data_IF_801253838668
#
_entry.id   IF_801253838668
#
_cell.length_a   1.000
_cell.length_b   1.000
_cell.length_c   1.000
_cell.angle_alpha   90.00
_cell.angle_beta   90.00
_cell.angle_gamma   90.00
#
_symmetry.space_group_name_H-M   'P 1'
#
loop_
_entity.id
_entity.type
_entity.pdbx_description
1 polymer ?
#
# COMPACT_ATOMS: atom_id res chain seq x y z
N UNK A 1 -7.34 -18.25 -4.01
CA UNK A 1 -6.65 -18.13 -4.99
C UNK A 1 -7.12 -16.61 -5.64
N UNK A 2 -7.92 -15.72 -4.92
CA UNK A 2 -8.78 -14.47 -5.11
C UNK A 2 -7.27 -13.35 -5.01
N UNK A 3 -6.12 -12.85 -4.08
CA UNK A 3 -5.26 -12.42 -4.43
C UNK A 3 -6.08 -10.92 -4.11
N UNK A 4 -5.05 -10.01 -4.85
CA UNK A 4 -5.94 -8.32 -5.00
C UNK A 4 -7.01 -8.54 -5.78
N UNK A 5 -7.42 -9.33 -6.49
CA UNK A 5 -8.22 -9.06 -7.56
C UNK A 5 -10.15 -9.54 -6.44
N UNK A 6 -10.76 -8.90 -5.94
CA UNK A 6 -12.08 -9.18 -5.62
C UNK A 6 -13.33 -10.09 -6.66
N UNK A 7 -12.48 -10.03 -7.75
CA UNK A 7 -13.79 -10.33 -9.01
C UNK A 7 -13.38 -12.48 -8.61
N UNK A 8 -12.58 -13.02 -8.08
CA UNK A 8 -12.27 -13.90 -7.90
C UNK A 8 -11.99 -14.74 -6.78
N UNK A 9 -12.94 -14.14 -5.73
CA UNK A 9 -13.39 -14.62 -4.40
C UNK A 9 -14.07 -15.82 -4.47
N UNK A 10 -13.91 -16.69 -3.39
CA UNK A 10 -14.76 -18.35 -3.69
C UNK A 10 -15.07 -18.31 -2.24
N UNK A 11 -14.85 -17.80 -1.08
CA UNK A 11 -15.95 -17.43 0.23
C UNK A 11 -16.83 -17.17 0.09
N UNK A 12 -18.25 -18.05 -0.06
CA UNK A 12 -19.22 -17.69 -0.37
C UNK A 12 -20.40 -17.21 0.82
N UNK A 13 -21.74 -16.67 1.11
CA UNK A 13 -22.61 -16.91 1.89
C UNK A 13 -24.22 -17.06 1.24
N UNK A 14 -24.65 -17.91 2.19
CA UNK A 14 -25.73 -17.91 1.42
C UNK A 14 -27.01 -17.98 2.28
N UNK A 15 -28.21 -17.33 2.07
CA UNK A 15 -29.29 -17.20 3.07
C UNK A 15 -29.91 -18.30 3.56
N UNK A 16 -30.29 -18.36 5.31
CA UNK A 16 -31.04 -19.89 5.07
C UNK A 16 -32.20 -19.05 6.22
N UNK A 17 -33.32 -19.04 5.72
CA UNK A 17 -34.28 -18.21 7.03
C UNK A 17 -33.88 -16.65 7.55
N UNK A 18 -33.56 -16.07 8.55
CA UNK A 18 -33.28 -15.20 9.20
C UNK A 18 -31.83 -15.54 9.41
N UNK A 19 -30.81 -16.24 9.29
CA UNK A 19 -29.42 -16.75 9.21
C UNK A 19 -28.70 -16.08 7.44
N UNK A 20 -27.58 -16.31 7.65
CA UNK A 20 -26.60 -16.40 6.33
C UNK A 20 -25.52 -17.68 6.46
N UNK A 21 -25.50 -18.44 6.34
CA UNK A 21 -24.33 -19.59 6.06
C UNK A 21 -23.08 -19.72 4.99
N UNK A 22 -21.67 -19.17 5.75
CA UNK A 22 -20.78 -18.74 5.49
C UNK A 22 -19.78 -20.32 5.37
N UNK A 23 -19.13 -20.29 3.62
CA UNK A 23 -18.98 -21.66 3.59
C UNK A 23 -17.20 -20.32 2.94
N UNK A 24 -16.22 -21.67 2.62
CA UNK A 24 -15.47 -20.88 2.18
C UNK A 24 -13.35 -21.04 3.17
N UNK A 25 -12.39 -20.39 2.57
CA UNK A 25 -11.45 -20.13 3.21
C UNK A 25 -10.87 -18.80 3.21
N UNK A 26 -10.07 -18.33 4.18
CA UNK A 26 -9.55 -17.14 4.34
C UNK A 26 -8.23 -17.13 4.34
N UNK A 27 -7.13 -16.97 3.46
CA UNK A 27 -5.70 -16.63 4.16
C UNK A 27 -5.48 -15.27 4.26
N UNK A 28 -4.28 -14.65 4.99
CA UNK A 28 -3.66 -13.32 5.33
C UNK A 28 -5.24 -12.50 6.36
N UNK A 29 -5.47 -13.49 7.33
CA UNK A 29 -6.37 -12.85 8.25
C UNK A 29 -5.98 -12.18 9.43
N UNK A 30 -5.56 -10.97 9.31
CA UNK A 30 -4.37 -10.56 10.09
C UNK A 30 -5.36 -10.12 11.57
N UNK A 31 -4.47 -10.64 12.40
CA UNK A 31 -4.35 -10.79 14.00
C UNK A 31 -5.99 -11.66 14.42
N UNK A 32 -6.30 -12.18 13.39
CA UNK A 32 -7.55 -13.22 13.65
C UNK A 32 -7.44 -13.79 15.06
N UNK A 33 -6.31 -14.68 15.76
CA UNK A 33 -6.16 -15.41 16.74
C UNK A 33 -6.53 -14.81 17.98
N UNK A 34 -6.22 -13.09 17.56
CA UNK A 34 -6.71 -12.42 18.96
C UNK A 34 -7.91 -11.50 18.73
N UNK A 35 -8.42 -11.43 17.68
CA UNK A 35 -9.69 -11.14 17.70
C UNK A 35 -10.94 -12.04 18.40
N UNK A 36 -12.30 -11.15 18.82
CA UNK A 36 -13.39 -11.21 19.45
C UNK A 36 -14.23 -11.60 18.14
N UNK A 37 -14.17 -10.81 16.79
CA UNK A 37 -14.71 -11.35 15.93
C UNK A 37 -13.95 -10.59 14.61
N UNK A 38 -14.79 -11.27 13.36
CA UNK A 38 -13.80 -11.41 12.10
C UNK A 38 -14.82 -10.72 11.53
N UNK A 39 -14.36 -9.48 10.60
CA UNK A 39 -14.93 -8.86 9.25
C UNK A 39 -14.61 -9.92 8.20
N UNK A 40 -15.89 -10.27 7.35
CA UNK A 40 -15.57 -11.22 6.51
C UNK A 40 -16.33 -11.08 5.31
N UNK A 41 -15.47 -10.36 4.06
CA UNK A 41 -15.63 -10.29 2.98
C UNK A 41 -16.05 -11.50 2.05
N UNK A 42 -17.42 -11.80 1.88
CA UNK A 42 -18.04 -13.41 1.15
C UNK A 42 -19.03 -12.83 -0.33
N UNK A 43 -18.97 -13.86 -1.31
CA UNK A 43 -19.83 -13.37 -2.80
C UNK A 43 -21.03 -14.10 -1.92
N UNK A 44 -21.99 -13.25 -1.64
CA UNK A 44 -23.57 -13.16 -1.66
C UNK A 44 -24.47 -13.64 -3.05
N UNK A 45 -24.41 -12.60 -4.17
CA UNK A 45 -24.63 -12.13 -5.19
C UNK A 45 -23.75 -13.01 -6.40
N UNK A 46 -23.41 -14.08 -6.97
CA UNK A 46 -22.29 -14.00 -8.12
C UNK A 46 -22.71 -13.46 -9.85
N UNK A 47 -23.66 -13.48 -9.88
CA UNK A 47 -24.69 -12.97 -10.97
C UNK A 47 -24.31 -11.39 -11.09
N UNK A 48 -24.33 -10.72 -9.77
CA UNK A 48 -24.48 -8.80 -10.08
C UNK A 48 -22.96 -8.78 -10.89
N UNK A 49 -22.84 -7.85 -11.81
CA UNK A 49 -21.94 -6.71 -11.42
C UNK A 49 -20.61 -7.19 -11.12
N UNK A 50 -19.16 -6.75 -11.51
CA UNK A 50 -18.06 -6.75 -10.44
C UNK A 50 -18.45 -5.93 -9.74
N UNK A 51 -17.65 -6.24 -8.55
CA UNK A 51 -17.60 -4.86 -7.10
C UNK A 51 -19.07 -4.87 -6.19
N UNK A 52 -20.09 -5.53 -7.02
CA UNK A 52 -21.42 -5.84 -6.40
C UNK A 52 -21.69 -7.17 -6.16
N UNK A 53 -21.11 -8.14 -6.01
CA UNK A 53 -21.23 -9.72 -5.98
C UNK A 53 -20.82 -10.00 -4.30
N UNK A 54 -19.67 -8.70 -3.57
CA UNK A 54 -19.51 -9.43 -2.37
C UNK A 54 -20.51 -8.71 -1.11
N UNK A 55 -20.28 -9.04 -0.20
CA UNK A 55 -20.99 -8.61 1.39
C UNK A 55 -19.80 -8.61 2.59
N UNK A 56 -20.38 -8.45 2.97
CA UNK A 56 -19.11 -8.30 4.47
C UNK A 56 -20.17 -8.85 5.69
N UNK A 57 -19.88 -9.46 6.95
CA UNK A 57 -20.25 -9.82 8.38
C UNK A 57 -19.60 -9.93 9.19
N UNK A 58 -19.68 -9.52 10.23
CA UNK A 58 -19.26 -9.73 11.47
C UNK A 58 -19.60 -11.56 12.02
N UNK A 59 -18.46 -11.68 11.86
CA UNK A 59 -18.61 -13.26 12.68
C UNK A 59 -17.48 -13.30 13.79
N UNK A 60 -18.28 -13.51 15.12
CA UNK A 60 -17.51 -14.05 16.18
C UNK A 60 -16.71 -14.84 16.11
N UNK A 61 -15.55 -15.13 16.89
CA UNK A 61 -14.40 -16.23 16.44
C UNK A 61 -14.79 -17.41 16.89
N UNK A 62 -15.63 -17.10 18.15
CA UNK A 62 -16.22 -18.60 19.04
C UNK A 62 -17.48 -19.60 18.23
N UNK A 63 -18.00 -18.78 16.78
CA UNK A 63 -18.55 -19.13 16.20
C UNK A 63 -18.60 -20.56 15.47
N UNK A 64 -19.59 -21.51 15.71
CA UNK A 64 -19.06 -23.03 15.39
C UNK A 64 -19.04 -23.05 13.99
N UNK A 65 -17.86 -23.89 13.24
CA UNK A 65 -17.64 -23.72 12.26
C UNK A 65 -16.37 -22.79 11.54
N UNK A 66 -16.04 -21.34 12.67
CA UNK A 66 -14.81 -20.97 12.52
C UNK A 66 -13.63 -21.52 12.99
N UNK A 67 -12.34 -22.09 12.24
CA UNK A 67 -11.24 -22.56 12.54
C UNK A 67 -10.25 -21.80 11.69
N UNK A 68 -9.30 -21.90 13.00
CA UNK A 68 -7.93 -20.72 12.96
C UNK A 68 -6.96 -22.01 12.64
N UNK A 69 -6.88 -22.94 11.15
CA UNK A 69 -5.92 -24.06 10.72
C UNK A 69 -4.36 -23.65 11.25
N UNK A 70 -3.72 -22.80 10.67
CA UNK A 70 -2.61 -22.66 12.06
C UNK A 70 -2.14 -20.45 11.27
N UNK A 71 -1.77 -20.04 11.85
CA UNK A 71 -0.80 -18.69 11.48
C UNK A 71 0.10 -18.69 10.72
N UNK A 72 0.42 -17.72 9.99
CA UNK A 72 1.41 -17.28 9.05
C UNK A 72 2.09 -16.16 9.57
N UNK A 73 3.18 -16.44 9.98
CA UNK A 73 4.34 -15.28 9.88
C UNK A 73 4.64 -14.39 8.65
N UNK A 74 4.79 -13.32 8.78
CA UNK A 74 5.95 -12.55 7.63
C UNK A 74 7.37 -12.64 7.68
N UNK A 75 8.52 -12.87 6.73
CA UNK A 75 8.78 -13.03 6.31
C UNK A 75 10.93 -12.69 7.60
N UNK A 76 10.08 -11.92 8.70
CA UNK A 76 10.59 -11.21 9.48
C UNK A 76 10.18 -11.67 11.10
N UNK A 77 8.90 -12.01 11.15
CA UNK A 77 8.52 -12.89 12.10
C UNK A 77 9.01 -14.21 12.65
N UNK A 78 9.05 -14.76 13.55
CA UNK A 78 9.24 -16.09 14.04
C UNK A 78 8.45 -17.30 13.20
N UNK A 79 9.13 -17.88 12.99
CA UNK A 79 9.10 -19.16 12.19
C UNK A 79 7.78 -20.29 12.67
N UNK A 80 7.18 -20.25 14.29
CA UNK A 80 6.80 -21.03 15.06
C UNK A 80 4.86 -19.89 14.93
N UNK A 81 4.48 -21.53 14.57
CA UNK A 81 2.85 -21.14 14.18
C UNK A 81 2.51 -20.24 14.96
N UNK A 82 2.63 -20.40 16.27
CA UNK A 82 1.64 -19.72 17.15
C UNK A 82 2.37 -17.91 17.12
N UNK A 83 2.96 -17.41 16.33
CA UNK A 83 3.77 -16.25 16.48
C UNK A 83 3.14 -15.41 14.94
N UNK A 84 2.89 -15.93 14.40
CA UNK A 84 2.71 -15.28 12.75
C UNK A 84 1.39 -13.68 13.32
N UNK A 85 1.74 -13.48 12.49
CA UNK A 85 0.76 -11.95 12.42
C UNK A 85 -0.94 -12.10 11.89
N UNK A 86 -0.74 -13.29 10.73
CA UNK A 86 -1.75 -13.49 10.11
C UNK A 86 -1.80 -15.09 10.49
N UNK A 87 -3.70 -15.29 10.12
CA UNK A 87 -4.06 -16.38 9.92
C UNK A 87 -4.47 -16.92 8.94
N UNK A 88 -4.40 -18.22 8.53
CA UNK A 88 -5.48 -19.09 7.14
C UNK A 88 -6.80 -19.46 8.49
N UNK A 89 -8.11 -19.02 7.76
CA UNK A 89 -9.00 -19.44 8.54
C UNK A 89 -10.00 -20.32 7.66
N UNK A 90 -10.63 -21.40 8.21
CA UNK A 90 -11.82 -21.91 7.19
C UNK A 90 -12.67 -21.51 7.72
N UNK A 91 -13.97 -21.21 6.98
CA UNK A 91 -15.19 -21.49 7.36
C UNK A 91 -16.39 -22.71 6.99
N UNK A 92 -16.42 -23.26 7.66
CA UNK A 92 -17.52 -24.90 7.39
C UNK A 92 -18.88 -24.67 7.82
N UNK A 93 -19.77 -24.09 7.39
CA UNK A 93 -20.96 -24.17 7.19
C UNK A 93 -21.15 -23.47 8.76
N UNK A 94 -20.31 -22.14 8.94
CA UNK A 94 -20.80 -21.21 9.65
C UNK A 94 -21.87 -19.94 9.26
N UNK A 95 -22.80 -20.50 10.79
CA UNK A 95 -23.72 -19.53 10.80
C UNK A 95 -23.71 -18.05 11.46
N UNK A 96 -24.68 -17.43 10.85
CA UNK A 96 -24.41 -15.97 11.33
C UNK A 96 -25.97 -15.01 11.64
N UNK A 97 -26.60 -14.45 11.95
CA UNK A 97 -27.44 -13.86 11.86
C UNK A 97 -27.34 -12.88 10.96
N UNK A 98 -29.11 -12.58 10.38
CA UNK A 98 -28.85 -11.57 9.41
C UNK A 98 -28.82 -10.10 9.58
N UNK A 99 -28.47 -9.73 10.99
CA UNK A 99 -27.89 -8.47 11.55
C UNK A 99 -26.75 -8.22 11.67
N UNK A 100 -26.22 -9.41 11.42
CA UNK A 100 -24.22 -9.52 11.50
C UNK A 100 -23.77 -8.66 9.51
N UNK A 101 -24.77 -8.70 9.07
CA UNK A 101 -24.48 -7.94 7.66
C UNK A 101 -23.85 -6.66 7.42
N UNK A 102 -22.79 -6.29 7.74
CA UNK A 102 -22.16 -5.33 7.51
C UNK A 102 -22.47 -4.28 6.46
N UNK A 103 -23.40 -3.31 6.24
CA UNK A 103 -23.88 -2.40 5.22
C UNK A 103 -24.68 -3.24 4.04
N UNK A 104 -24.94 -2.51 3.10
CA UNK A 104 -26.07 -3.17 2.02
C UNK A 104 -25.57 -4.62 1.91
N UNK A 105 -26.38 -5.51 1.34
CA UNK A 105 -26.39 -6.67 0.31
C UNK A 105 -25.56 -6.56 -0.70
N UNK A 106 -24.28 -6.76 -0.76
CA UNK A 106 -23.59 -6.59 -2.25
C UNK A 106 -22.79 -5.42 -2.23
N UNK A 107 -22.84 -4.73 -1.58
CA UNK A 107 -22.27 -3.48 -0.99
C UNK A 107 -20.83 -3.46 -0.63
N UNK A 108 -20.26 -5.13 -0.26
CA UNK A 108 -18.81 -5.40 0.93
C UNK A 108 -17.40 -4.59 0.00
N UNK A 109 -17.19 -4.45 -1.24
CA UNK A 109 -16.22 -4.01 -1.95
C UNK A 109 -16.64 -2.00 -1.51
N UNK A 110 -17.66 -1.46 -0.83
CA UNK A 110 -17.86 0.03 -1.02
C UNK A 110 -17.34 0.35 0.36
N UNK A 111 -17.82 -0.70 1.31
CA UNK A 111 -17.69 -0.66 2.59
C UNK A 111 -15.87 -0.59 2.60
N UNK A 112 -15.17 -1.74 1.80
CA UNK A 112 -14.05 -1.64 2.21
C UNK A 112 -13.28 -0.46 1.67
N UNK A 113 -13.88 -0.14 0.88
CA UNK A 113 -13.17 0.85 0.22
C UNK A 113 -13.39 2.35 0.98
N UNK A 114 -14.32 2.38 2.10
CA UNK A 114 -14.21 3.85 2.54
C UNK A 114 -13.50 3.67 3.96
N UNK A 115 -12.47 2.27 4.09
CA UNK A 115 -12.01 2.25 5.35
C UNK A 115 -10.42 2.49 4.49
N UNK A 116 -9.83 1.71 3.07
CA UNK A 116 -9.08 1.20 2.69
C UNK A 116 -8.45 3.11 2.20
N UNK A 117 -9.24 4.09 2.06
CA UNK A 117 -9.13 5.72 1.49
C UNK A 117 -7.90 6.01 2.71
N UNK A 118 -8.27 6.12 3.57
CA UNK A 118 -7.46 6.71 4.86
C UNK A 118 -6.75 5.61 5.81
N UNK A 119 -6.70 4.02 5.42
CA UNK A 119 -5.57 3.56 5.39
C UNK A 119 -4.01 3.56 4.70
N UNK A 120 -4.18 4.13 3.10
CA UNK A 120 -3.21 4.08 2.14
C UNK A 120 -2.79 4.92 3.02
N UNK A 121 -3.33 6.49 3.28
CA UNK A 121 -2.31 7.10 3.39
C UNK A 121 -1.82 7.52 4.83
N UNK A 122 -2.03 6.36 5.90
CA UNK A 122 -1.78 6.55 7.24
C UNK A 122 -0.49 5.51 7.11
N UNK A 123 -0.55 4.26 6.14
CA UNK A 123 0.82 3.87 6.04
C UNK A 123 1.57 4.24 5.24
N UNK A 124 1.52 5.53 4.62
CA UNK A 124 2.68 6.16 4.04
C UNK A 124 3.24 7.29 5.24
N UNK A 125 2.33 7.85 6.10
CA UNK A 125 2.39 8.73 7.13
C UNK A 125 3.39 7.91 7.96
N UNK A 126 2.91 6.82 8.22
CA UNK A 126 3.69 5.62 9.32
C UNK A 126 5.38 5.66 8.89
N UNK A 127 5.07 5.28 7.73
CA UNK A 127 6.64 5.08 6.63
C UNK A 127 7.21 6.18 6.87
N UNK A 128 6.80 7.40 6.52
CA UNK A 128 7.52 8.86 6.90
C UNK A 128 8.74 8.73 8.57
N UNK A 129 7.87 8.32 9.05
CA UNK A 129 8.27 8.07 10.59
C UNK A 129 9.24 7.01 10.03
N UNK A 130 9.46 5.97 10.11
CA UNK A 130 10.62 4.94 9.80
C UNK A 130 11.60 5.47 9.36
N UNK A 131 11.31 5.64 8.35
CA UNK A 131 12.79 6.03 7.32
C UNK A 131 13.41 6.87 8.15
N UNK A 132 12.75 8.25 8.45
CA UNK A 132 13.51 9.26 9.26
C UNK A 132 14.34 8.73 10.34
N UNK A 133 13.92 7.15 11.51
CA UNK A 133 14.58 6.59 12.34
C UNK A 133 15.87 5.85 11.60
N UNK A 134 15.63 5.52 10.95
CA UNK A 134 16.51 4.34 9.87
C UNK A 134 17.42 5.13 9.33
N UNK A 135 17.31 6.64 8.42
CA UNK A 135 18.47 7.82 8.48
C UNK A 135 18.99 8.02 9.59
N UNK A 136 18.17 8.65 10.88
CA UNK A 136 18.97 9.14 11.64
C UNK A 136 20.48 8.05 12.23
N UNK A 137 19.70 6.80 12.31
CA UNK A 137 20.94 5.68 12.45
C UNK A 137 21.98 5.65 11.94
N UNK A 138 21.68 5.87 10.18
CA UNK A 138 22.54 5.48 9.16
C UNK A 138 23.55 6.72 9.46
N UNK A 139 23.06 8.16 9.91
CA UNK A 139 24.11 8.95 10.04
C UNK A 139 24.95 9.18 11.30
N UNK A 140 24.41 8.76 12.42
CA UNK A 140 24.99 8.54 13.70
C UNK A 140 25.89 7.52 13.28
N UNK A 141 25.65 6.32 12.58
CA UNK A 141 26.76 4.97 12.49
C UNK A 141 28.05 5.99 11.29
N UNK A 142 27.72 6.63 10.80
CA UNK A 142 29.00 7.23 10.00
C UNK A 142 29.96 8.34 10.20
N UNK A 143 29.61 9.28 11.55
CA UNK A 143 30.04 9.67 11.91
C UNK A 143 31.26 9.11 13.31
N UNK A 144 30.73 7.97 13.68
CA UNK A 144 31.30 7.55 15.04
C UNK A 144 32.08 6.23 14.35
N UNK A 145 32.29 5.56 13.16
CA UNK A 145 32.54 4.44 12.57
C UNK A 145 33.59 5.22 11.86
N UNK A 146 34.92 4.06 12.20
CA UNK A 146 36.28 4.21 11.43
C UNK A 146 36.40 3.10 10.84
N UNK A 147 37.17 3.05 9.38
CA UNK A 147 37.62 1.97 8.65
C UNK A 147 38.59 2.76 7.71
N UNK A 148 39.89 2.28 7.46
CA UNK A 148 40.96 2.63 6.76
C UNK A 148 41.68 3.61 7.42
N UNK A 149 41.66 3.80 8.40
CA UNK A 149 42.38 5.11 9.34
C UNK A 149 41.17 6.27 9.12
N UNK A 150 40.38 6.50 8.58
CA UNK A 150 39.19 7.40 8.34
C UNK A 150 37.63 7.08 8.97
N UNK A 151 37.00 8.25 9.04
CA UNK A 151 35.23 8.14 9.44
C UNK A 151 34.43 7.45 8.20
N UNK A 152 33.71 6.73 8.20
CA UNK A 152 32.55 6.25 7.06
C UNK A 152 32.38 7.76 6.37
N UNK A 153 32.16 8.87 7.12
CA UNK A 153 31.24 9.93 6.82
C UNK A 153 32.26 10.50 6.08
N UNK A 154 33.40 10.28 5.88
CA UNK A 154 34.51 11.00 4.69
C UNK A 154 34.27 10.55 3.63
N UNK A 155 34.08 8.91 3.30
CA UNK A 155 33.74 8.17 2.11
C UNK A 155 32.61 8.35 1.34
N UNK A 156 32.87 8.86 -0.33
CA UNK A 156 32.34 9.37 -0.94
C UNK A 156 31.27 8.57 -1.39
N UNK A 157 31.08 7.37 -1.44
CA UNK A 157 30.26 6.70 -1.51
C UNK A 157 28.77 6.91 -0.57
N UNK A 158 29.58 6.84 1.10
CA UNK A 158 28.91 6.67 2.44
C UNK A 158 28.04 8.03 2.12
N UNK A 159 29.10 9.26 1.54
CA UNK A 159 27.89 10.14 1.23
C UNK A 159 27.25 10.79 0.45
N UNK A 160 27.08 9.59 -0.79
CA UNK A 160 26.04 9.33 -2.09
C UNK A 160 25.02 8.50 -0.51
N UNK A 161 25.36 7.75 -0.22
CA UNK A 161 24.06 6.99 0.19
C UNK A 161 22.83 7.55 1.32
N UNK A 162 23.57 8.69 1.70
CA UNK A 162 23.21 9.46 2.77
C UNK A 162 22.17 10.83 2.45
N UNK A 163 23.32 11.59 1.15
CA UNK A 163 22.37 12.49 0.07
C UNK A 163 21.05 11.80 -0.33
N UNK A 164 21.53 10.57 -1.39
CA UNK A 164 20.21 10.38 -1.56
C UNK A 164 19.35 9.91 -0.70
N UNK A 165 19.10 8.91 0.71
CA UNK A 165 18.48 9.05 1.46
C UNK A 165 17.79 10.05 2.00
N UNK A 166 18.64 11.26 1.93
CA UNK A 166 17.82 13.09 2.43
C UNK A 166 17.07 12.84 1.39
N UNK A 167 17.35 13.14 0.50
CA UNK A 167 16.50 13.39 -1.18
C UNK A 167 15.14 13.04 -0.72
N UNK A 168 15.35 11.36 -1.11
CA UNK A 168 14.39 10.34 -1.29
C UNK A 168 13.04 10.55 -0.04
N UNK A 169 13.28 11.03 0.79
CA UNK A 169 12.73 11.12 2.40
C UNK A 169 12.36 12.34 2.14
N UNK A 170 12.86 13.45 1.62
CA UNK A 170 11.78 14.91 1.92
C UNK A 170 10.90 14.67 1.11
N UNK A 171 11.93 14.02 -0.62
CA UNK A 171 10.38 14.19 -1.30
C UNK A 171 9.36 13.82 -1.10
N UNK A 172 9.63 12.41 -0.31
CA UNK A 172 8.35 11.77 -0.28
C UNK A 172 7.67 12.32 0.93
N UNK A 173 8.16 12.65 2.28
CA UNK A 173 7.36 13.42 3.65
C UNK A 173 6.54 14.64 2.75
N UNK A 174 6.81 14.95 1.67
CA UNK A 174 6.44 16.19 1.11
C UNK A 174 5.26 16.08 0.40
N UNK A 175 5.07 14.99 -0.31
CA UNK A 175 3.84 14.44 -0.75
C UNK A 175 3.18 13.98 -0.10
N UNK A 176 3.02 13.42 0.71
CA UNK A 176 2.50 12.76 2.28
C UNK A 176 1.88 13.84 2.71
N UNK A 177 2.57 14.97 3.06
CA UNK A 177 1.96 15.80 3.81
C UNK A 177 1.46 16.73 2.66
N UNK A 178 1.46 17.49 1.63
CA UNK A 178 0.75 17.53 0.45
C UNK A 178 -0.72 16.67 0.14
N UNK A 179 -0.53 15.34 0.30
CA UNK A 179 -2.02 14.72 0.59
C UNK A 179 -2.61 14.37 1.53
N UNK A 180 -2.32 14.51 2.87
CA UNK A 180 -2.83 14.78 3.77
C UNK A 180 -3.94 16.62 3.91
N UNK A 181 -3.09 17.14 3.30
CA UNK A 181 -4.06 18.39 3.25
C UNK A 181 -4.54 18.09 2.07
N UNK A 182 -4.72 17.83 1.09
CA UNK A 182 -5.95 18.03 0.18
C UNK A 182 -6.81 16.71 1.14
N UNK A 183 -6.51 16.45 1.40
CA UNK A 183 -7.57 15.47 2.45
C UNK A 183 -8.41 16.03 2.96
N UNK A 184 -7.67 16.64 3.78
CA UNK A 184 -8.46 18.27 4.31
C UNK A 184 -9.04 19.05 4.13
N UNK A 185 -8.64 19.40 3.08
CA UNK A 185 -9.30 20.84 2.04
C UNK A 185 -10.43 20.47 1.40
N UNK A 186 -10.67 19.31 0.71
CA UNK A 186 -11.75 18.40 -0.20
C UNK A 186 -12.47 17.54 0.18
N UNK A 187 -11.84 17.05 1.59
CA UNK A 187 -13.19 16.44 2.23
C UNK A 187 -13.97 15.05 1.29
N UNK A 188 -13.06 14.56 0.50
CA UNK A 188 -13.60 13.67 -0.32
C UNK A 188 -12.71 12.70 -0.97
N UNK A 189 -12.59 11.74 -0.68
CA UNK A 189 -11.61 10.35 -0.99
C UNK A 189 -11.33 10.19 -2.93
N UNK A 190 -12.60 10.64 -2.91
CA UNK A 190 -12.49 10.53 -5.16
C UNK A 190 -11.84 11.43 -5.68
N UNK A 191 -11.57 13.10 -5.19
CA UNK A 191 -10.64 14.34 -5.75
C UNK A 191 -9.49 13.82 -5.28
N UNK A 192 -8.94 13.24 -4.19
CA UNK A 192 -7.83 12.79 -3.73
C UNK A 192 -6.83 11.52 -4.27
N UNK A 193 -7.61 10.83 -4.89
CA UNK A 193 -7.38 8.98 -5.49
C UNK A 193 -6.19 9.28 -5.79
N UNK A 194 -6.07 10.13 -6.70
CA UNK A 194 -4.57 10.08 -7.56
C UNK A 194 -3.63 10.52 -6.83
N UNK A 195 -3.30 11.31 -5.56
CA UNK A 195 -2.07 11.56 -4.85
C UNK A 195 -2.10 10.20 -3.89
N UNK A 196 -3.26 10.13 -3.06
CA UNK A 196 -3.38 8.67 -2.12
C UNK A 196 -2.46 7.85 -2.87
N UNK A 197 -2.67 6.93 -3.99
CA UNK A 197 -2.37 6.36 -5.39
C UNK A 197 -1.18 6.37 -5.06
N UNK A 198 -0.33 7.79 -5.50
CA UNK A 198 0.72 7.62 -5.79
C UNK A 198 1.66 8.08 -4.19
N UNK A 199 1.28 8.15 -3.37
CA UNK A 199 2.41 8.13 -2.20
C UNK A 199 2.29 6.76 -2.08
N UNK A 200 1.04 5.89 -2.01
CA UNK A 200 0.92 4.37 -1.93
C UNK A 200 2.27 3.76 -2.84
N UNK A 201 1.98 4.40 -4.34
CA UNK A 201 3.13 3.75 -5.27
C UNK A 201 4.35 4.13 -4.82
N UNK A 202 4.71 5.45 -4.18
CA UNK A 202 6.22 5.70 -3.75
C UNK A 202 6.85 4.75 -2.97
N UNK A 203 5.93 5.17 -1.37
CA UNK A 203 6.51 4.25 -0.60
C UNK A 203 7.13 3.49 -0.71
N UNK A 204 6.33 2.24 -0.89
CA UNK A 204 8.01 0.60 -0.74
C UNK A 204 9.28 1.15 -1.55
N UNK A 205 9.42 1.89 -2.83
CA UNK A 205 10.67 2.12 -2.84
C UNK A 205 11.50 2.86 -2.49
N UNK A 206 10.99 4.41 -1.53
CA UNK A 206 11.72 5.01 -0.55
C UNK A 206 11.99 4.16 0.54
N UNK A 207 10.85 3.46 1.13
CA UNK A 207 11.71 2.76 2.72
C UNK A 207 12.83 1.68 2.28
N UNK A 208 12.62 1.20 1.08
CA UNK A 208 13.55 0.02 0.90
C UNK A 208 14.48 0.56 0.20
N UNK A 209 15.10 1.55 -0.26
CA UNK A 209 16.60 2.15 -0.67
C UNK A 209 16.93 2.56 0.97
N UNK A 210 16.03 3.27 1.79
CA UNK A 210 17.09 3.89 2.78
C UNK A 210 17.10 2.59 3.54
N UNK A 211 16.71 2.07 3.74
CA UNK A 211 16.61 0.73 4.48
C UNK A 211 17.90 -0.29 4.58
N UNK A 212 18.24 -0.13 2.65
CA UNK A 212 18.74 -1.08 2.14
C UNK A 212 20.40 -0.32 2.31
N UNK A 213 20.25 1.02 2.58
CA UNK A 213 21.49 1.63 2.10
C UNK A 213 22.25 1.91 3.73
N UNK A 214 20.93 1.93 4.49
CA UNK A 214 21.56 1.89 6.29
C UNK A 214 22.22 0.40 6.53
N UNK A 215 21.33 -0.72 6.73
CA UNK A 215 22.12 -2.12 6.57
C UNK A 215 23.67 -1.91 5.82
N UNK A 216 24.06 -1.12 4.77
CA UNK A 216 24.69 -1.81 4.14
C UNK A 216 26.26 -0.56 4.79
N UNK A 217 26.07 0.73 5.42
CA UNK A 217 26.50 1.21 6.79
C UNK A 217 27.28 0.57 7.52
N UNK A 218 26.18 -0.01 8.19
CA UNK A 218 26.53 -0.88 9.69
C UNK A 218 26.92 -1.69 9.12
N UNK A 219 26.86 -2.38 8.06
CA UNK A 219 28.00 -3.82 7.42
C UNK A 219 27.33 -4.94 8.21
N UNK A 220 28.54 -5.91 8.91
CA UNK A 220 27.90 -7.21 9.35
C UNK A 220 26.78 -6.82 10.69
N UNK A 221 26.70 -6.02 11.50
CA UNK A 221 26.09 -5.64 12.25
C UNK A 221 24.61 -5.08 11.60
N UNK A 222 24.59 -4.31 10.60
CA UNK A 222 23.45 -4.03 9.95
C UNK A 222 22.73 -5.26 9.54
N UNK A 223 23.05 -6.87 9.23
CA UNK A 223 22.12 -7.52 8.89
C UNK A 223 22.35 -8.79 10.09
N UNK A 224 22.81 -8.04 11.43
CA UNK A 224 22.64 -9.28 12.81
C UNK A 224 21.03 -8.67 13.57
N UNK A 225 20.64 -9.38 13.78
CA UNK A 225 19.72 -8.86 14.97
C UNK A 225 19.49 -7.88 16.17
N UNK A 226 20.48 -7.51 16.06
CA UNK A 226 21.02 -6.34 16.73
C UNK A 226 20.36 -5.27 16.32
N UNK A 227 20.47 -5.09 15.00
CA UNK A 227 19.72 -3.68 14.08
C UNK A 227 18.50 -4.18 13.73
N UNK A 228 17.47 -3.21 13.52
CA UNK A 228 15.97 -3.39 12.50
C UNK A 228 16.35 -3.60 11.52
N UNK A 229 17.50 -3.19 10.68
CA UNK A 229 17.35 -3.13 9.18
C UNK A 229 16.92 -4.05 8.13
N UNK A 230 17.35 -5.47 8.71
CA UNK A 230 16.88 -6.21 7.78
C UNK A 230 15.20 -6.95 7.83
N UNK A 231 14.77 -6.49 8.86
CA UNK A 231 13.15 -6.50 9.30
C UNK A 231 12.56 -5.46 8.17
N UNK A 232 13.23 -3.64 8.14
CA UNK A 232 12.53 -2.96 7.89
C UNK A 232 12.67 -2.93 6.23
N UNK A 233 14.09 -3.68 5.50
CA UNK A 233 14.26 -4.38 4.39
C UNK A 233 12.77 -5.18 4.26
N UNK A 234 12.18 -5.92 4.41
CA UNK A 234 11.52 -7.05 4.73
C UNK A 234 9.97 -6.15 4.21
N UNK A 235 10.17 -5.32 5.60
CA UNK A 235 8.26 -4.81 6.07
C UNK A 235 8.41 -3.88 4.76
N UNK A 236 9.18 -3.14 3.80
CA UNK A 236 9.17 -2.61 2.85
C UNK A 236 8.41 -3.20 1.40
N UNK A 237 8.54 -4.68 1.25
CA UNK A 237 7.87 -5.33 0.43
C UNK A 237 6.55 -5.63 0.78
N UNK A 238 6.54 -5.62 1.60
CA UNK A 238 5.02 -6.22 2.96
C UNK A 238 4.33 -5.05 2.39
N UNK A 239 4.91 -3.36 2.54
CA UNK A 239 4.13 -2.45 2.18
C UNK A 239 3.60 -1.75 0.95
N UNK A 240 4.69 -2.82 0.27
CA UNK A 240 3.91 -2.82 -1.16
C UNK A 240 2.93 -4.15 -1.55
N UNK A 241 2.83 -4.53 -1.09
CA UNK A 241 1.40 -5.70 -1.51
C UNK A 241 0.09 -5.57 -0.58
N UNK A 242 -0.11 -4.91 0.62
CA UNK A 242 -0.70 -4.42 1.63
C UNK A 242 -1.56 -3.55 1.30
N UNK A 243 -2.39 -3.44 1.47
CA UNK A 243 -3.89 -2.34 0.89
C UNK A 243 -3.92 -2.04 -0.53
N UNK A 244 -3.83 -2.95 -1.49
CA UNK A 244 -3.26 -3.26 -2.59
C UNK A 244 -1.89 -2.98 -3.31
N UNK A 245 -1.29 -4.23 -4.13
CA UNK A 245 -0.36 -4.40 -4.99
C UNK A 245 0.42 -2.60 -5.32
N UNK A 246 1.65 -2.39 -5.00
CA UNK A 246 2.24 -1.15 -6.05
C UNK A 246 1.70 -0.90 -7.21
N UNK A 247 1.88 -2.03 -8.16
CA UNK A 247 1.30 -1.94 -9.33
C UNK A 247 -0.25 -1.37 -9.94
N UNK A 248 -0.80 -1.88 -8.91
CA UNK A 248 -2.83 -1.30 -9.19
C UNK A 248 -2.52 0.22 -8.67
N UNK A 249 -1.71 0.59 -7.85
CA UNK A 249 -1.64 1.70 -7.21
C UNK A 249 -0.98 2.43 -8.48
N UNK A 250 -0.18 2.30 -9.56
CA UNK A 250 0.80 3.27 -10.41
C UNK A 250 -0.41 2.97 -11.78
N UNK A 251 -1.20 2.10 -12.33
CA UNK A 251 -1.73 1.83 -13.11
C UNK A 251 -3.18 3.13 -12.71
N UNK A 252 -3.42 3.26 -11.41
CA UNK A 252 -4.14 4.13 -10.97
C UNK A 252 -3.94 5.57 -11.40
N UNK A 253 -2.86 5.51 -10.74
CA UNK A 253 -1.95 7.11 -10.86
C UNK A 253 -1.99 7.64 -12.52
N UNK A 254 -1.07 6.66 -13.44
CA UNK A 254 -1.32 7.13 -15.04
C UNK A 254 -2.38 7.48 -15.22
N UNK A 255 -3.65 6.20 -15.09
CA UNK A 255 -5.29 6.97 -15.86
C UNK A 255 -5.19 8.12 -14.70
N UNK A 256 -5.61 8.27 -14.12
CA UNK A 256 -6.01 9.91 -13.27
C UNK A 256 -4.88 11.25 -14.08
N UNK A 257 -3.76 11.07 -14.45
CA UNK A 257 -2.85 11.54 -15.21
C UNK A 257 -3.22 11.81 -16.30
N UNK A 258 -3.65 10.88 -17.01
CA UNK A 258 -4.08 10.90 -18.42
C UNK A 258 -5.40 11.74 -18.24
N UNK A 259 -6.46 11.57 -17.34
CA UNK A 259 -7.61 12.25 -17.49
C UNK A 259 -7.30 13.61 -17.56
N UNK A 260 -6.25 14.38 -17.14
CA UNK A 260 -6.54 16.10 -17.32
C UNK A 260 -5.63 16.31 -18.89
N UNK A 261 -5.65 15.34 -19.95
CA UNK A 261 -4.86 15.40 -21.17
C UNK A 261 -6.57 15.29 -21.98
N UNK A 262 -6.42 16.29 -23.09
CA UNK A 262 -7.53 16.10 -24.16
C UNK A 262 -6.49 15.63 -25.33
N UNK A 263 -6.93 14.62 -26.32
CA UNK A 263 -6.74 14.11 -27.22
C UNK A 263 -6.25 15.03 -28.68
N UNK A 264 -5.27 15.00 -29.10
CA UNK A 264 -4.60 16.21 -30.07
C UNK A 264 -5.34 14.87 -31.60
N UNK A 265 -6.25 16.19 -32.55
CA UNK A 265 -6.70 15.24 -33.35
C UNK A 265 -5.52 15.73 -34.40
N UNK A 266 -3.73 16.09 -34.12
CA UNK A 266 -3.15 15.90 -35.26
C UNK A 266 -1.75 14.45 -34.65
N UNK A 267 -1.35 14.02 -35.72
CA UNK A 267 0.28 13.47 -35.81
C UNK A 267 0.69 13.68 -34.67
N UNK A 268 1.18 15.05 -34.49
CA UNK A 268 2.01 15.32 -33.66
C UNK A 268 1.70 16.05 -32.35
N UNK A 269 2.15 16.19 -31.43
CA UNK A 269 1.47 16.75 -30.07
C UNK A 269 1.71 18.14 -30.18
N UNK A 270 1.01 19.11 -29.25
CA UNK A 270 1.26 20.88 -29.44
C UNK A 270 2.58 21.20 -29.41
N UNK A 271 3.49 20.34 -28.21
CA UNK A 271 5.09 21.17 -28.40
C UNK A 271 6.16 20.73 -29.19
N UNK A 272 4.94 20.33 -30.67
CA UNK A 272 6.06 19.51 -31.58
C UNK A 272 6.47 21.16 -32.49
N UNK A 273 8.23 21.16 -32.33
CA UNK A 273 9.26 21.86 -33.03
C UNK A 273 8.52 22.93 -34.13
N UNK A 274 8.40 22.21 -34.95
CA UNK A 274 8.23 22.05 -36.17
C UNK A 274 6.76 23.32 -36.87
N UNK A 275 5.91 23.00 -35.90
CA UNK A 275 4.58 23.88 -35.58
C UNK A 275 4.70 24.66 -34.53
N UNK A 276 5.65 24.93 -33.73
CA UNK A 276 5.76 25.75 -32.77
C UNK A 276 6.75 27.40 -33.50
N UNK A 277 7.53 26.95 -34.29
CA UNK A 277 8.35 27.56 -35.25
C UNK A 277 7.45 28.30 -36.31
N UNK A 278 6.67 27.89 -37.11
CA UNK A 278 5.38 28.14 -37.69
C UNK A 278 4.40 29.19 -37.40
N UNK A 279 3.77 28.76 -36.01
CA UNK A 279 2.92 29.27 -35.47
C UNK A 279 4.26 30.55 -34.87
N UNK A 280 4.78 30.94 -34.22
CA UNK A 280 5.96 31.97 -33.87
C UNK A 280 6.40 32.87 -35.16
N UNK A 281 6.34 32.48 -36.43
CA UNK A 281 6.53 33.19 -37.40
C UNK A 281 5.36 34.17 -37.67
N UNK A 282 4.59 33.26 -37.95
CA UNK A 282 2.74 33.79 -37.88
C UNK A 282 2.97 34.96 -36.64
N UNK A 283 2.96 34.54 -35.62
CA UNK A 283 2.41 35.47 -34.39
C UNK A 283 3.10 36.47 -34.39
N UNK A 284 4.66 36.49 -34.70
CA UNK A 284 5.86 38.25 -35.11
C UNK A 284 6.12 38.33 -36.38
N UNK A 285 5.25 38.33 -37.40
CA UNK A 285 5.44 38.42 -38.52
C UNK A 285 6.11 39.93 -38.64
N UNK A 286 5.14 40.61 -38.05
CA UNK A 286 5.62 42.53 -38.20
C UNK A 286 6.56 42.59 -37.53
N UNK A 287 7.48 41.55 -36.73
CA UNK A 287 8.50 42.28 -35.79
C UNK A 287 9.76 41.47 -36.27
N UNK A 288 9.60 40.39 -37.58
CA UNK A 288 10.68 39.99 -38.17
C UNK A 288 11.09 40.44 -39.40
N UNK A 289 10.47 41.14 -40.12
CA UNK A 289 10.41 42.34 -41.62
C UNK A 289 11.39 43.58 -40.52
#
# INVERSE_FOLDING_TARGET
QGGADPKVFQTTAVPDGDEWIINGEKWFSSNARYSTFLIVMVVTDPDNPPYQQQSMFLVPTDTPGVEIIRNVGLGYESESEDHGSHAYVRYDNVRVPKENLLGPRGGGFIVAQTRLGGGRIHHAMRTSGRVQRIFDMMCERAIIRTTQGELLSKKQMVQEMIADSWLEMEMFRLFVLRTAWRIDKYQDYKKVRKDISGVKAAMPGVYRNIATRALQIHGSLGVSWEMPFTKEVMESFHMGLADGPTEVHKVQVARRVLDDYVPCDDLFPTAHLPKQREAALTKYADVLE
#
